data_IF_783886327091
#
_entry.id   IF_783886327091
#
_cell.length_a   1.000
_cell.length_b   1.000
_cell.length_c   1.000
_cell.angle_alpha   90.00
_cell.angle_beta   90.00
_cell.angle_gamma   90.00
#
_symmetry.space_group_name_H-M   'P 1'
#
loop_
_entity.id
_entity.type
_entity.pdbx_description
1 polymer ?
#
# COMPACT_ATOMS: atom_id res chain seq x y z
N UNK A 1 0.85 -1.70 13.80
CA UNK A 1 1.41 -2.74 12.85
C UNK A 1 2.50 -1.71 12.51
N UNK A 2 1.93 -0.47 11.55
CA UNK A 2 2.22 0.26 11.33
C UNK A 2 3.31 1.28 11.81
N UNK A 3 2.34 1.77 12.77
CA UNK A 3 3.08 3.13 14.09
C UNK A 3 4.57 2.16 14.70
N UNK A 4 4.56 0.78 15.10
CA UNK A 4 5.37 0.09 15.38
C UNK A 4 6.95 0.37 14.37
N UNK A 5 6.50 0.12 13.33
CA UNK A 5 7.79 0.15 12.57
C UNK A 5 7.87 1.42 12.40
N UNK A 6 7.12 2.75 12.30
CA UNK A 6 7.34 4.24 12.11
C UNK A 6 8.53 4.44 13.30
N UNK A 7 7.72 4.11 14.70
CA UNK A 7 8.73 4.01 15.43
C UNK A 7 10.22 3.71 16.19
N UNK A 8 10.13 2.28 15.05
CA UNK A 8 11.51 1.56 15.39
C UNK A 8 12.74 1.91 14.50
N UNK A 9 12.01 2.72 13.23
CA UNK A 9 12.97 2.93 11.82
C UNK A 9 13.59 4.95 12.09
N UNK A 10 12.51 5.11 13.02
CA UNK A 10 12.70 6.47 13.74
C UNK A 10 13.82 6.62 14.74
N UNK A 11 14.15 5.34 15.76
CA UNK A 11 14.86 5.38 16.56
C UNK A 11 16.47 5.04 15.97
N UNK A 12 16.56 4.64 14.60
CA UNK A 12 17.42 4.05 14.48
C UNK A 12 17.87 2.27 14.98
N UNK A 13 19.11 1.97 14.26
CA UNK A 13 19.49 0.88 14.53
C UNK A 13 21.04 0.73 14.85
N UNK A 14 21.37 -0.05 15.83
CA UNK A 14 23.23 -0.27 15.97
C UNK A 14 23.65 -2.01 15.40
N UNK A 15 24.52 -1.39 14.32
CA UNK A 15 24.77 -2.68 14.07
C UNK A 15 25.69 -3.23 14.52
N UNK A 16 26.09 -4.44 14.17
CA UNK A 16 27.53 -5.42 14.92
C UNK A 16 28.87 -4.47 14.94
N UNK A 17 29.08 -3.66 14.18
CA UNK A 17 30.41 -3.17 13.78
C UNK A 17 30.35 -1.63 14.62
N UNK A 18 28.95 -1.18 15.74
CA UNK A 18 29.08 -0.47 16.80
C UNK A 18 28.60 1.05 15.73
N UNK A 19 28.21 0.92 14.75
CA UNK A 19 27.53 1.64 13.66
C UNK A 19 25.86 1.72 13.49
N UNK A 20 25.53 3.41 13.92
CA UNK A 20 24.13 3.71 14.26
C UNK A 20 23.32 4.00 12.93
N UNK A 21 22.41 3.64 12.61
CA UNK A 21 21.67 3.62 11.21
C UNK A 21 20.20 4.11 11.15
N UNK A 22 20.17 4.98 10.49
CA UNK A 22 18.43 5.51 10.21
C UNK A 22 18.08 4.99 9.17
N UNK A 23 17.02 4.86 8.48
CA UNK A 23 16.83 4.52 7.32
C UNK A 23 15.55 5.19 6.86
N UNK A 24 16.29 6.63 6.45
CA UNK A 24 15.14 7.75 6.03
C UNK A 24 14.60 7.72 4.66
N UNK A 25 14.88 6.32 4.19
CA UNK A 25 14.24 5.78 2.47
C UNK A 25 13.05 5.18 3.05
N UNK A 26 12.78 4.40 3.83
CA UNK A 26 11.90 3.17 4.56
C UNK A 26 10.95 4.23 4.99
N UNK A 27 11.41 5.21 6.12
CA UNK A 27 11.17 6.12 6.66
C UNK A 27 9.28 6.67 5.70
N UNK A 28 10.60 7.33 4.90
CA UNK A 28 9.68 8.29 4.02
C UNK A 28 8.61 7.33 3.47
N UNK A 29 8.59 5.47 3.12
CA UNK A 29 7.93 4.80 2.52
C UNK A 29 6.78 4.75 3.23
N UNK A 30 7.19 4.20 4.56
CA UNK A 30 6.17 4.83 6.09
C UNK A 30 5.24 5.77 6.27
N UNK A 31 5.84 6.84 6.39
CA UNK A 31 5.11 8.08 6.21
C UNK A 31 3.99 8.75 4.84
N UNK A 32 4.70 8.08 3.96
CA UNK A 32 3.83 7.86 2.77
C UNK A 32 2.14 7.13 3.25
N UNK A 33 2.70 6.02 3.69
CA UNK A 33 1.24 4.75 3.97
C UNK A 33 0.65 5.21 4.80
N UNK A 34 1.57 5.92 6.02
CA UNK A 34 0.54 6.48 7.31
C UNK A 34 -0.54 8.14 6.54
N UNK A 35 0.13 8.87 5.90
CA UNK A 35 -0.62 9.90 5.14
C UNK A 35 -1.33 9.46 4.25
N UNK A 36 -1.21 8.41 3.25
CA UNK A 36 -2.61 8.00 2.75
C UNK A 36 -3.65 7.09 3.29
N UNK A 37 -3.63 6.49 3.73
CA UNK A 37 -4.79 5.80 5.00
C UNK A 37 -5.29 6.88 5.62
N UNK A 38 -4.41 7.63 6.18
CA UNK A 38 -5.20 8.60 7.05
C UNK A 38 -6.32 9.72 6.02
N UNK A 39 -5.64 10.09 4.83
CA UNK A 39 -6.13 10.47 3.58
C UNK A 39 -7.63 9.80 3.21
N UNK A 40 -7.42 8.80 3.11
CA UNK A 40 -8.55 8.22 2.23
C UNK A 40 -9.30 7.27 2.80
N UNK A 41 -10.58 7.31 3.86
CA UNK A 41 -11.28 6.45 4.31
C UNK A 41 -11.44 5.40 3.67
N UNK A 42 -11.95 3.99 4.72
CA UNK A 42 -12.26 2.94 3.68
C UNK A 42 -11.23 2.04 3.14
N UNK A 43 -10.25 2.69 3.35
CA UNK A 43 -8.70 1.94 3.18
C UNK A 43 -8.55 0.94 4.01
N UNK A 44 -7.68 0.13 3.82
CA UNK A 44 -6.58 -0.47 4.81
C UNK A 44 -5.11 -0.95 4.50
N UNK A 45 -4.74 -1.79 6.06
CA UNK A 45 -3.16 -1.60 5.53
C UNK A 45 -3.34 -3.61 5.93
N UNK A 46 -3.35 -4.00 4.17
CA UNK A 46 -3.14 -5.75 4.23
C UNK A 46 -1.94 -6.38 4.61
N UNK A 47 -1.06 -5.87 3.80
CA UNK A 47 0.51 -6.17 3.99
C UNK A 47 1.71 -5.30 4.26
N UNK A 48 2.61 -5.33 5.01
CA UNK A 48 3.61 -4.65 5.37
C UNK A 48 4.74 -5.31 5.76
N UNK A 49 5.63 -4.78 4.85
CA UNK A 49 7.11 -6.06 5.07
C UNK A 49 8.29 -5.03 4.84
N UNK A 50 9.13 -4.80 5.90
CA UNK A 50 9.78 -3.59 6.12
C UNK A 50 11.50 -4.22 5.90
N UNK A 51 11.48 -5.54 6.11
CA UNK A 51 12.73 -6.45 5.84
C UNK A 51 13.48 -6.89 4.60
N UNK A 52 12.50 -7.30 4.09
CA UNK A 52 12.29 -8.55 2.98
C UNK A 52 13.72 -7.82 1.96
N UNK A 53 13.02 -6.49 1.80
CA UNK A 53 13.98 -5.54 0.41
C UNK A 53 14.79 -4.59 1.30
N UNK A 54 16.11 -4.54 1.29
CA UNK A 54 17.25 -3.71 1.40
C UNK A 54 16.99 -2.24 1.44
N UNK A 55 16.05 -2.29 0.71
CA UNK A 55 15.75 -0.35 0.09
C UNK A 55 14.58 0.11 0.34
N UNK A 56 13.52 -0.76 0.18
CA UNK A 56 11.80 -0.74 -0.01
C UNK A 56 11.21 -0.76 0.74
N UNK A 57 10.44 -0.45 1.22
CA UNK A 57 9.06 -1.09 2.16
C UNK A 57 8.06 -1.45 0.64
N UNK A 58 7.78 -2.94 1.28
CA UNK A 58 6.15 -3.66 0.44
C UNK A 58 5.01 -3.67 0.98
N UNK A 59 4.04 -3.38 0.80
CA UNK A 59 3.10 -2.65 1.09
C UNK A 59 1.56 -3.69 -0.01
N UNK A 60 0.65 -3.82 0.91
CA UNK A 60 -0.38 -3.55 0.11
C UNK A 60 -1.76 -3.14 0.72
N UNK A 61 -2.19 -2.17 0.07
CA UNK A 61 -3.51 -1.37 0.94
C UNK A 61 -4.64 -1.82 -0.09
N UNK A 62 -5.66 -2.40 0.93
CA UNK A 62 -7.08 -2.92 0.54
C UNK A 62 -7.36 -1.35 0.62
N UNK A 63 -8.81 -1.06 -0.44
CA UNK A 63 -9.68 -0.11 -0.49
C UNK A 63 -11.30 -1.01 -0.56
N UNK A 64 -12.14 -0.64 0.55
CA UNK A 64 -13.46 -1.41 0.29
C UNK A 64 -12.81 -2.48 1.65
N UNK A 65 -14.36 -3.48 1.50
CA UNK A 65 -14.16 -4.46 2.45
C UNK A 65 -13.07 -5.78 1.60
N UNK A 66 -11.88 -5.79 1.61
CA UNK A 66 -11.39 -6.96 0.58
C UNK A 66 -11.82 -7.87 1.47
N UNK A 67 -12.14 -8.79 2.75
CA UNK A 67 -12.47 -9.80 3.31
C UNK A 67 -13.75 -10.61 2.98
N UNK A 68 -14.78 -9.57 3.01
CA UNK A 68 -16.19 -9.81 2.45
C UNK A 68 -16.55 -9.28 1.25
N UNK A 69 -15.35 -9.39 0.08
CA UNK A 69 -15.60 -9.18 -1.29
C UNK A 69 -16.28 -9.92 -2.25
N UNK A 70 -16.98 -10.21 -2.72
CA UNK A 70 -17.12 -10.97 -4.04
C UNK A 70 -16.56 -10.92 -5.17
N UNK A 71 -15.96 -9.30 -5.57
CA UNK A 71 -14.66 -9.20 -6.96
C UNK A 71 -14.00 -8.32 -6.00
N UNK A 72 -12.54 -8.87 -5.98
CA UNK A 72 -11.66 -7.73 -5.99
C UNK A 72 -10.48 -7.61 -7.04
N UNK A 73 -10.14 -6.29 -7.40
CA UNK A 73 -9.80 -5.80 -8.48
C UNK A 73 -7.88 -5.90 -7.36
N UNK A 74 -6.57 -6.08 -8.34
CA UNK A 74 -5.47 -5.79 -7.92
C UNK A 74 -4.86 -4.83 -8.75
N UNK A 75 -4.38 -4.10 -8.06
CA UNK A 75 -3.39 -2.99 -9.09
C UNK A 75 -1.93 -3.08 -8.93
N UNK A 76 -0.87 -3.22 -9.85
CA UNK A 76 0.27 -3.42 -9.61
C UNK A 76 0.75 -2.28 -9.62
N UNK A 77 2.27 -2.03 -9.36
CA UNK A 77 2.87 -1.21 -9.62
C UNK A 77 3.82 -1.80 -10.73
N UNK A 78 4.16 -0.72 -11.87
CA UNK A 78 5.30 -1.04 -12.74
C UNK A 78 6.79 -0.96 -12.51
N UNK A 79 7.39 -0.25 -13.57
CA UNK A 79 8.86 0.04 -13.21
C UNK A 79 9.02 1.47 -11.93
N UNK A 80 9.99 1.25 -11.70
CA UNK A 80 10.93 2.16 -10.79
C UNK A 80 9.15 2.63 -9.76
N UNK A 81 8.18 1.57 -9.41
CA UNK A 81 7.49 1.43 -8.26
C UNK A 81 7.96 2.00 -6.91
N UNK A 82 8.02 2.89 -6.17
CA UNK A 82 7.85 2.68 -4.48
C UNK A 82 6.92 3.43 -3.75
N UNK A 83 6.65 2.81 -2.62
CA UNK A 83 5.84 3.27 -1.48
C UNK A 83 5.91 4.72 -1.97
N UNK A 84 6.94 5.43 -1.19
CA UNK A 84 6.93 7.04 -1.34
C UNK A 84 6.52 7.95 -2.14
N UNK A 85 6.32 7.10 -3.39
CA UNK A 85 6.40 8.27 -4.48
C UNK A 85 5.11 7.80 -5.50
N UNK A 86 4.45 6.71 -4.60
CA UNK A 86 3.45 5.70 -5.78
C UNK A 86 2.10 5.65 -5.07
N UNK A 87 2.55 4.90 -3.64
CA UNK A 87 1.13 4.82 -2.42
C UNK A 87 -0.23 5.38 -2.72
N UNK A 88 -0.21 6.69 -2.83
CA UNK A 88 -0.81 7.70 -2.70
C UNK A 88 -1.85 7.36 -4.71
N UNK A 89 -1.16 7.57 -5.30
CA UNK A 89 -1.78 7.48 -7.03
C UNK A 89 -2.47 6.28 -7.08
N UNK A 90 -1.58 5.52 -6.45
CA UNK A 90 -2.09 3.56 -6.78
C UNK A 90 -3.49 3.56 -5.43
N UNK A 91 -3.12 3.81 -4.79
CA UNK A 91 -4.70 3.88 -3.66
C UNK A 91 -5.80 4.66 -4.14
N UNK A 92 -5.88 5.65 -5.00
CA UNK A 92 -6.27 6.90 -5.71
C UNK A 92 -7.26 5.85 -7.26
N UNK A 93 -6.65 5.48 -7.69
CA UNK A 93 -6.59 4.70 -9.14
C UNK A 93 -7.65 3.02 -8.19
N UNK A 94 -7.15 2.70 -7.35
CA UNK A 94 -7.84 1.50 -6.82
C UNK A 94 -9.22 1.57 -6.47
N UNK A 95 -9.75 3.51 -5.69
CA UNK A 95 -10.64 3.58 -5.61
C UNK A 95 -11.60 4.04 -6.84
N UNK A 96 -10.67 4.18 -7.96
CA UNK A 96 -11.75 4.73 -9.43
C UNK A 96 -11.99 3.22 -9.89
N UNK A 97 -11.27 2.54 -10.03
CA UNK A 97 -11.79 1.05 -10.42
C UNK A 97 -12.19 0.49 -9.21
N UNK A 98 -12.58 0.70 -8.61
CA UNK A 98 -13.76 -0.05 -7.32
C UNK A 98 -14.86 0.42 -7.96
N UNK A 99 -15.11 2.24 -7.95
CA UNK A 99 -16.22 2.60 -8.05
C UNK A 99 -16.90 2.47 -9.78
N UNK A 100 -16.03 2.19 -10.42
CA UNK A 100 -16.45 1.76 -11.63
C UNK A 100 -16.53 0.35 -11.75
N UNK A 101 -16.11 -0.30 -10.87
CA UNK A 101 -16.45 -2.24 -11.46
C UNK A 101 -18.14 -2.18 -10.66
N UNK A 102 -18.06 -1.41 -9.33
CA UNK A 102 -19.74 -0.98 -8.28
C UNK A 102 -20.74 -0.58 -9.60
N UNK A 103 -20.47 0.42 -10.31
CA UNK A 103 -21.61 0.86 -11.64
C UNK A 103 -22.00 -0.28 -12.12
N UNK A 104 -20.89 -0.69 -12.50
CA UNK A 104 -21.28 -2.03 -14.05
C UNK A 104 -21.89 -3.36 -13.08
N UNK A 105 -21.83 -3.35 -12.18
CA UNK A 105 -22.90 -4.19 -11.66
C UNK A 105 -23.90 -4.11 -11.10
N UNK A 106 -24.52 -2.36 -10.78
CA UNK A 106 -25.33 -1.87 -10.34
C UNK A 106 -26.24 -1.78 -11.99
N UNK A 107 -25.98 -0.99 -13.37
CA UNK A 107 -25.89 -1.85 -14.31
C UNK A 107 -26.43 -3.11 -14.48
N UNK A 108 -25.63 -4.42 -14.20
CA UNK A 108 -25.58 -5.77 -14.76
C UNK A 108 -27.57 -5.77 -13.65
N UNK A 109 -27.52 -4.93 -12.80
CA UNK A 109 -29.16 -5.80 -11.84
C UNK A 109 -28.42 -6.01 -10.39
N UNK A 110 -26.96 -6.18 -10.26
CA UNK A 110 -26.16 -6.54 -9.06
C UNK A 110 -26.39 -5.14 -7.79
N UNK A 111 -26.81 -4.47 -7.31
CA UNK A 111 -26.16 -3.28 -6.95
C UNK A 111 -25.72 -3.22 -5.18
N UNK A 112 -24.87 -3.81 -5.01
CA UNK A 112 -24.44 -4.23 -3.81
C UNK A 112 -22.85 -3.68 -4.02
N UNK A 113 -22.25 -1.84 -3.59
CA UNK A 113 -21.09 -1.03 -3.66
C UNK A 113 -20.11 -2.17 -2.78
N UNK A 114 -20.53 -2.70 -2.11
CA UNK A 114 -19.76 -3.68 -0.83
C UNK A 114 -19.44 -5.25 -1.48
N UNK A 115 -19.66 -5.50 -2.22
CA UNK A 115 -19.31 -6.87 -3.29
C UNK A 115 -18.03 -6.50 -3.75
N UNK A 116 -17.48 -5.33 -4.33
CA UNK A 116 -16.22 -5.06 -5.02
C UNK A 116 -15.63 -4.19 -3.88
N UNK A 117 -14.22 -5.01 -4.13
CA UNK A 117 -12.86 -4.26 -3.44
C UNK A 117 -11.94 -4.07 -4.09
N UNK A 118 -10.62 -3.09 -4.23
CA UNK A 118 -10.00 -3.30 -4.73
C UNK A 118 -8.35 -3.06 -3.90
N UNK A 119 -7.49 -3.58 -4.06
CA UNK A 119 -5.81 -3.62 -3.69
C UNK A 119 -4.69 -2.70 -4.70
N UNK A 120 -4.53 -2.03 -4.11
CA UNK A 120 -3.08 -1.14 -4.42
C UNK A 120 -1.65 -2.47 -4.20
N UNK A 121 -1.26 -3.25 -5.08
CA UNK A 121 0.01 -3.62 -4.68
C UNK A 121 1.19 -3.15 -4.75
N UNK A 122 1.65 -2.93 -3.54
CA UNK A 122 3.46 -2.69 -4.14
C UNK A 122 3.99 -3.76 -3.18
N UNK A 123 3.93 -5.07 -3.32
CA UNK A 123 4.63 -6.22 -2.16
C UNK A 123 5.64 -7.07 -2.77
N UNK A 124 5.81 -6.47 -4.39
CA UNK A 124 6.61 -7.18 -4.85
C UNK A 124 8.08 -6.07 -4.93
N UNK A 125 8.90 -6.68 -5.08
CA UNK A 125 10.15 -5.87 -5.89
C UNK A 125 10.24 -5.59 -7.16
N UNK A 126 9.58 -4.59 -7.41
CA UNK A 126 9.50 -3.39 -8.97
C UNK A 126 10.97 -3.38 -9.78
N UNK A 127 11.21 -4.07 -10.72
CA UNK A 127 12.45 -3.21 -11.18
C UNK A 127 12.95 -2.00 -11.18
N UNK A 128 13.76 -1.60 -11.17
CA UNK A 128 14.35 -0.19 -11.01
C UNK A 128 14.62 0.08 -12.50
N UNK A 129 14.49 1.31 -12.94
CA UNK A 129 15.05 2.07 -14.49
C UNK A 129 16.77 1.84 -14.79
N UNK A 130 16.81 1.62 -16.26
CA UNK A 130 18.03 1.63 -16.54
C UNK A 130 18.63 2.57 -16.20
#
# INVERSE_FOLDING_TARGET
>A
MLQRELTRLQNGWLSRDGVWHTDTDKLADLRALRDTLAAHPGTSLILLDTASDPRKVLAAVGVGDVDNAERVGVTMGGLNTRVSSSVGDMVKEAGIQRAKAAELRERAGWPNYDAVASIAWLGYDAPDGL
#
